data_IF_193727947705
#
_entry.id   IF_193727947705
#
_cell.length_a   1.000
_cell.length_b   1.000
_cell.length_c   1.000
_cell.angle_alpha   90.00
_cell.angle_beta   90.00
_cell.angle_gamma   90.00
#
_symmetry.space_group_name_H-M   'P 1'
#
loop_
_entity.id
_entity.type
_entity.pdbx_description
1 polymer ?
#
# COMPACT_ATOMS: atom_id res chain seq x y z
N UNK A 1 34.18 18.34 13.29
CA UNK A 1 34.38 18.29 12.09
C UNK A 1 35.13 19.32 10.59
N UNK A 2 35.55 20.06 11.31
CA UNK A 2 36.32 21.28 10.52
C UNK A 2 37.60 21.15 9.91
N UNK A 3 38.77 20.02 10.16
CA UNK A 3 39.99 20.44 9.43
C UNK A 3 40.28 19.40 8.88
N UNK A 4 39.78 18.75 8.05
CA UNK A 4 39.64 17.36 6.96
C UNK A 4 39.79 18.18 5.40
N UNK A 5 38.70 19.34 5.38
CA UNK A 5 38.11 19.80 4.24
C UNK A 5 38.49 21.68 4.07
N UNK A 6 39.40 21.85 5.08
CA UNK A 6 39.86 23.32 4.78
C UNK A 6 40.08 23.92 3.59
N UNK A 7 40.99 23.02 2.96
CA UNK A 7 41.80 23.39 1.70
C UNK A 7 40.52 23.20 0.54
N UNK A 8 39.47 23.23 1.13
CA UNK A 8 38.70 22.81 -0.63
C UNK A 8 37.55 23.75 -0.33
N UNK A 9 37.50 24.88 -1.06
CA UNK A 9 36.38 25.80 -0.94
C UNK A 9 34.77 25.00 -1.35
N UNK A 10 34.00 25.64 -0.18
CA UNK A 10 32.44 25.04 -0.44
C UNK A 10 31.99 25.02 -1.82
N UNK A 11 30.93 24.09 -2.78
CA UNK A 11 30.71 24.15 -3.97
C UNK A 11 29.31 24.02 -4.34
N UNK A 12 28.75 25.33 -4.67
CA UNK A 12 27.23 25.27 -4.95
C UNK A 12 26.75 24.53 -6.00
N UNK A 13 25.36 24.59 -5.81
CA UNK A 13 24.71 23.31 -7.07
C UNK A 13 24.31 24.00 -8.10
N UNK A 14 24.83 25.24 -8.22
CA UNK A 14 24.75 26.45 -9.35
C UNK A 14 26.07 25.90 -10.35
N UNK A 15 27.32 25.56 -9.24
CA UNK A 15 28.73 25.37 -9.69
C UNK A 15 28.69 24.62 -10.22
N UNK A 16 28.65 23.20 -9.23
CA UNK A 16 27.95 21.99 -9.81
C UNK A 16 27.57 21.55 -11.36
N UNK A 17 26.59 21.94 -11.21
CA UNK A 17 25.30 21.61 -12.63
C UNK A 17 25.93 22.87 -13.85
N UNK A 18 26.96 23.75 -13.39
CA UNK A 18 27.88 24.73 -14.79
C UNK A 18 28.96 22.96 -15.19
N UNK A 19 29.34 22.47 -13.81
CA UNK A 19 30.42 22.27 -14.43
C UNK A 19 30.22 20.87 -14.93
N UNK A 20 29.01 20.49 -14.76
CA UNK A 20 28.60 18.77 -15.65
C UNK A 20 28.08 19.61 -17.04
N UNK A 21 27.49 20.74 -17.52
CA UNK A 21 26.70 21.23 -18.50
C UNK A 21 28.33 21.29 -19.03
N UNK A 22 29.60 21.61 -19.10
CA UNK A 22 30.68 22.03 -19.21
C UNK A 22 31.38 20.53 -19.94
N UNK A 23 31.44 19.45 -19.03
CA UNK A 23 31.55 17.66 -19.44
C UNK A 23 30.39 17.61 -20.71
N UNK A 24 29.69 18.08 -20.44
CA UNK A 24 28.41 17.10 -21.29
C UNK A 24 28.87 17.80 -22.99
N UNK A 25 29.56 18.81 -23.35
CA UNK A 25 30.54 19.07 -24.57
C UNK A 25 29.10 19.70 -25.43
N UNK A 26 28.44 20.19 -24.87
CA UNK A 26 27.18 20.72 -26.09
C UNK A 26 26.16 19.82 -26.21
N UNK A 27 26.01 18.93 -25.21
CA UNK A 27 25.05 18.19 -25.35
C UNK A 27 23.58 18.79 -24.15
N UNK A 28 22.28 18.62 -24.33
CA UNK A 28 21.39 19.31 -23.38
C UNK A 28 21.28 18.64 -22.16
N UNK A 29 21.42 19.79 -21.40
CA UNK A 29 21.83 19.13 -19.73
C UNK A 29 19.97 18.02 -19.23
N UNK A 30 19.11 18.76 -19.60
CA UNK A 30 17.65 18.49 -19.35
C UNK A 30 17.37 16.94 -20.25
N UNK A 31 17.55 17.03 -21.77
CA UNK A 31 17.56 16.22 -22.29
C UNK A 31 18.47 14.55 -22.21
N UNK A 32 19.80 14.89 -21.24
CA UNK A 32 20.77 13.72 -21.33
C UNK A 32 20.34 13.36 -20.07
N UNK A 33 20.33 13.89 -18.95
CA UNK A 33 20.39 13.61 -17.69
C UNK A 33 19.25 14.11 -16.46
N UNK A 34 18.33 14.48 -17.21
CA UNK A 34 16.84 14.65 -16.41
C UNK A 34 16.33 13.65 -17.16
N UNK A 35 15.41 12.81 -15.71
CA UNK A 35 14.69 11.79 -15.63
C UNK A 35 13.42 12.32 -15.85
N UNK A 36 12.47 11.83 -16.63
CA UNK A 36 10.96 12.22 -16.55
C UNK A 36 10.44 10.92 -16.28
N UNK A 37 10.02 10.70 -15.12
CA UNK A 37 8.65 10.03 -14.16
C UNK A 37 7.84 9.98 -14.58
N UNK A 38 7.28 8.74 -14.74
CA UNK A 38 5.38 8.19 -14.91
C UNK A 38 4.59 9.23 -13.84
N UNK A 39 5.35 10.14 -12.68
CA UNK A 39 4.55 10.89 -12.13
C UNK A 39 4.52 12.27 -12.45
N UNK A 40 5.46 12.48 -13.70
CA UNK A 40 5.80 14.16 -13.85
C UNK A 40 6.79 14.93 -12.98
N UNK A 41 7.43 14.03 -12.39
CA UNK A 41 8.48 14.60 -11.55
C UNK A 41 9.38 14.34 -12.35
N UNK A 42 10.75 15.62 -12.57
CA UNK A 42 11.70 15.66 -13.39
C UNK A 42 13.27 15.33 -12.26
N UNK A 43 13.20 14.01 -12.17
CA UNK A 43 14.02 13.69 -11.30
C UNK A 43 15.94 14.32 -11.82
N UNK A 44 16.15 14.71 -10.79
CA UNK A 44 17.86 15.82 -11.32
C UNK A 44 18.77 14.86 -11.28
N UNK A 45 19.76 14.21 -12.09
CA UNK A 45 21.00 13.80 -11.69
C UNK A 45 21.86 14.40 -10.13
N UNK A 46 21.44 14.77 -9.32
CA UNK A 46 21.87 15.40 -8.21
C UNK A 46 21.50 16.08 -7.30
N UNK A 47 21.16 16.37 -5.71
CA UNK A 47 20.50 16.95 -5.30
C UNK A 47 21.07 17.79 -4.18
N UNK A 48 21.10 18.99 -4.14
CA UNK A 48 22.22 19.62 -3.01
C UNK A 48 21.58 20.53 -1.71
N UNK A 49 22.12 20.39 -0.46
CA UNK A 49 21.77 21.76 0.03
C UNK A 49 20.53 22.90 -0.27
N UNK A 50 21.43 23.40 -1.35
CA UNK A 50 21.16 24.30 -2.18
C UNK A 50 19.67 24.71 -2.61
N UNK A 51 18.72 23.19 -2.86
CA UNK A 51 17.78 23.06 -3.18
C UNK A 51 16.79 22.71 -2.28
N UNK A 52 16.96 23.17 -0.97
CA UNK A 52 16.20 23.18 0.16
C UNK A 52 16.25 24.37 0.98
N UNK A 53 15.21 25.56 1.66
CA UNK A 53 15.26 26.73 1.39
C UNK A 53 15.30 26.43 3.53
N UNK A 54 14.77 25.31 3.97
CA UNK A 54 14.08 25.14 5.20
C UNK A 54 14.68 23.83 5.59
N UNK A 55 15.08 23.18 6.78
CA UNK A 55 15.57 22.04 7.59
C UNK A 55 14.44 21.37 7.59
N UNK A 56 14.56 19.92 7.37
CA UNK A 56 14.22 18.90 6.43
C UNK A 56 12.84 18.44 8.42
N UNK A 57 11.85 18.38 8.45
CA UNK A 57 10.79 17.95 9.59
C UNK A 57 10.96 16.76 9.29
N UNK A 58 10.49 15.82 10.77
CA UNK A 58 10.30 14.66 10.88
C UNK A 58 9.36 14.30 10.17
N UNK A 59 8.74 13.34 9.62
CA UNK A 59 7.39 12.65 9.15
C UNK A 59 6.37 12.35 11.01
N UNK A 60 5.27 12.89 10.05
CA UNK A 60 4.40 12.51 11.15
C UNK A 60 3.84 11.03 11.24
N UNK A 61 3.82 10.99 12.46
CA UNK A 61 3.80 9.03 13.48
C UNK A 61 4.46 8.31 12.43
N UNK A 62 5.83 8.41 12.27
CA UNK A 62 6.72 7.40 11.74
C UNK A 62 7.01 6.39 12.47
N UNK A 63 6.60 5.15 12.39
CA UNK A 63 7.12 4.28 13.28
C UNK A 63 8.42 3.92 14.45
N UNK A 64 8.28 3.77 15.30
CA UNK A 64 9.47 3.07 15.93
C UNK A 64 10.58 1.71 15.89
N UNK A 65 9.58 1.44 15.11
CA UNK A 65 9.68 -0.29 14.90
C UNK A 65 8.48 -0.75 13.85
N UNK A 66 8.87 -1.84 13.21
CA UNK A 66 7.74 -2.27 12.03
C UNK A 66 7.48 -3.64 12.43
N UNK A 67 6.29 -4.57 11.85
CA UNK A 67 5.93 -5.96 12.55
C UNK A 67 5.84 -6.58 10.88
N UNK A 68 6.78 -7.56 11.17
CA UNK A 68 6.86 -8.73 10.35
C UNK A 68 5.04 -9.51 10.18
N UNK A 69 4.11 -9.24 9.44
CA UNK A 69 2.63 -9.76 9.31
C UNK A 69 2.99 -11.27 8.24
N UNK A 70 2.04 -11.89 8.72
CA UNK A 70 1.84 -13.17 8.06
C UNK A 70 0.18 -13.22 7.31
N UNK A 71 0.20 -13.82 6.25
CA UNK A 71 -1.00 -13.82 5.39
C UNK A 71 -2.06 -15.17 5.71
N UNK A 72 -3.20 -15.38 6.67
CA UNK A 72 -3.67 -16.33 6.53
C UNK A 72 -5.25 -16.26 6.39
N UNK A 73 -5.52 -17.18 5.24
CA UNK A 73 -6.70 -17.11 4.12
C UNK A 73 -7.42 -18.43 5.41
N UNK A 74 -9.08 -17.96 6.34
CA UNK A 74 -9.44 -19.21 6.32
C UNK A 74 -10.92 -19.63 5.91
N UNK A 75 -10.16 -20.77 4.87
CA UNK A 75 -11.11 -21.79 4.65
C UNK A 75 -11.83 -22.73 5.36
N UNK A 76 -10.83 -23.32 6.56
CA UNK A 76 -10.55 -24.49 7.92
C UNK A 76 -10.31 -23.46 8.50
N UNK A 77 -10.87 -23.63 9.95
CA UNK A 77 -10.78 -23.03 10.99
C UNK A 77 -9.81 -23.66 11.60
N UNK A 78 -9.76 -24.55 11.98
CA UNK A 78 -8.95 -25.36 13.06
C UNK A 78 -7.41 -25.29 11.66
N UNK A 79 -7.17 -25.64 10.73
CA UNK A 79 -5.96 -25.12 9.65
C UNK A 79 -5.43 -23.55 10.33
N UNK A 80 -6.42 -22.78 9.85
CA UNK A 80 -6.34 -21.34 10.16
C UNK A 80 -5.42 -21.07 11.27
N UNK A 81 -5.89 -21.64 12.44
CA UNK A 81 -5.26 -21.60 13.85
C UNK A 81 -4.09 -22.02 13.99
N UNK A 82 -3.66 -23.18 13.22
CA UNK A 82 -2.52 -24.20 13.48
C UNK A 82 -1.33 -22.97 12.84
N UNK A 83 -2.03 -22.36 11.41
CA UNK A 83 -0.88 -22.19 10.59
C UNK A 83 -1.04 -20.40 11.33
N UNK A 84 -1.69 -19.77 12.47
CA UNK A 84 -1.26 -18.73 12.79
C UNK A 84 -0.54 -19.03 13.68
N UNK A 85 -0.45 -20.24 15.32
CA UNK A 85 0.28 -20.27 15.78
C UNK A 85 1.77 -20.36 15.41
N UNK A 86 1.57 -21.42 14.20
CA UNK A 86 3.14 -21.73 13.72
C UNK A 86 3.69 -20.56 13.30
N UNK A 87 2.94 -19.74 12.60
CA UNK A 87 3.85 -18.54 12.04
C UNK A 87 4.27 -17.82 13.22
N UNK A 88 3.22 -17.83 14.34
CA UNK A 88 4.09 -16.40 14.80
C UNK A 88 5.41 -17.22 15.86
N UNK A 89 5.11 -18.35 16.18
CA UNK A 89 6.37 -19.59 16.38
C UNK A 89 8.11 -19.43 15.78
N UNK A 90 7.33 -19.30 14.28
CA UNK A 90 8.35 -19.24 13.60
C UNK A 90 9.10 -17.64 13.24
N UNK A 91 8.85 -16.20 14.17
CA UNK A 91 9.00 -15.27 14.00
C UNK A 91 7.73 -14.37 12.91
N UNK A 92 6.43 -14.95 12.84
CA UNK A 92 5.76 -13.46 12.15
C UNK A 92 5.24 -12.89 13.76
N UNK A 93 5.09 -11.27 13.28
CA UNK A 93 5.09 -10.35 14.44
C UNK A 93 3.56 -10.07 14.47
N UNK A 94 2.37 -10.36 13.51
CA UNK A 94 0.95 -9.71 13.48
C UNK A 94 0.66 -10.84 11.95
N UNK A 95 -0.65 -11.03 12.44
CA UNK A 95 -1.64 -12.27 11.68
C UNK A 95 -2.72 -11.21 10.94
N UNK A 96 -2.75 -11.37 9.51
CA UNK A 96 -3.83 -10.70 9.09
C UNK A 96 -4.68 -12.21 8.45
N UNK A 97 -5.98 -12.37 8.45
CA UNK A 97 -6.51 -12.97 8.84
C UNK A 97 -7.63 -12.14 7.51
N UNK A 98 -7.76 -13.31 6.32
CA UNK A 98 -8.58 -13.23 5.02
C UNK A 98 -9.93 -14.10 5.58
N UNK A 99 -10.48 -13.73 5.27
CA UNK A 99 -11.81 -14.54 4.75
C UNK A 99 -13.19 -14.01 4.28
N UNK A 100 -14.07 -14.84 3.50
CA UNK A 100 -14.87 -14.77 2.48
C UNK A 100 -16.44 -14.88 3.24
N UNK A 101 -16.16 -15.32 4.24
CA UNK A 101 -17.67 -16.09 5.13
C UNK A 101 -17.15 -15.83 6.58
N UNK A 102 -18.29 -15.87 7.75
CA UNK A 102 -18.67 -15.70 8.90
C UNK A 102 -17.91 -17.09 9.07
N UNK A 103 -16.84 -17.34 10.56
CA UNK A 103 -16.11 -18.55 10.68
C UNK A 103 -16.36 -18.44 12.26
N UNK A 104 -15.95 -19.39 12.88
CA UNK A 104 -15.89 -20.12 14.00
C UNK A 104 -14.62 -19.08 15.32
N UNK A 105 -15.45 -18.38 15.76
CA UNK A 105 -13.87 -17.68 16.14
C UNK A 105 -13.44 -18.10 17.64
N UNK A 106 -14.11 -19.35 17.90
CA UNK A 106 -13.36 -19.82 19.22
C UNK A 106 -12.82 -20.82 18.67
N UNK A 107 -12.68 -21.43 17.08
CA UNK A 107 -11.81 -22.63 16.40
C UNK A 107 -10.67 -21.77 16.41
N UNK A 108 -10.97 -20.56 15.59
CA UNK A 108 -9.77 -19.68 14.92
C UNK A 108 -8.62 -19.63 15.64
N UNK A 109 -8.87 -19.07 16.99
CA UNK A 109 -8.69 -18.70 17.88
C UNK A 109 -7.98 -19.27 19.44
N UNK A 110 -8.40 -20.73 19.38
CA UNK A 110 -8.35 -21.88 20.04
C UNK A 110 -6.47 -21.69 20.13
N UNK A 111 -6.27 -21.41 21.54
CA UNK A 111 -5.17 -21.87 22.13
C UNK A 111 -4.26 -20.40 21.68
N UNK A 112 -4.45 -19.52 21.07
CA UNK A 112 -4.05 -18.11 19.97
C UNK A 112 -2.91 -17.42 21.28
N UNK A 113 -2.21 -16.70 21.02
CA UNK A 113 -1.17 -16.59 22.37
C UNK A 113 -1.38 -14.52 21.60
N UNK A 114 -2.46 -14.51 22.50
CA UNK A 114 -2.69 -12.91 22.19
C UNK A 114 -1.74 -11.63 22.53
N UNK A 115 -1.14 -11.79 23.53
CA UNK A 115 0.15 -10.99 23.62
C UNK A 115 1.18 -10.56 22.57
N UNK A 116 1.30 -11.50 21.92
CA UNK A 116 2.73 -11.76 21.31
C UNK A 116 2.57 -10.89 19.48
N UNK A 117 1.38 -11.24 19.12
CA UNK A 117 1.09 -10.85 18.01
C UNK A 117 -0.43 -9.73 17.51
N UNK A 118 -0.48 -8.51 16.93
CA UNK A 118 -1.22 -7.92 16.45
C UNK A 118 -2.75 -8.57 15.61
N UNK A 119 -3.41 -8.36 15.11
CA UNK A 119 -4.58 -9.14 14.48
C UNK A 119 -4.78 -8.07 13.26
N UNK A 120 -4.94 -8.37 12.21
CA UNK A 120 -5.85 -7.53 11.17
C UNK A 120 -6.80 -8.94 10.68
N UNK A 121 -7.90 -7.83 9.97
CA UNK A 121 -9.28 -8.60 9.33
C UNK A 121 -8.82 -8.10 8.05
N UNK A 122 -9.42 -8.82 6.89
CA UNK A 122 -9.77 -8.57 5.73
C UNK A 122 -11.07 -9.24 5.53
N UNK A 123 -12.00 -9.33 5.56
CA UNK A 123 -13.15 -9.59 5.56
C UNK A 123 -14.06 -9.19 4.39
N UNK A 124 -14.42 -9.69 3.16
CA UNK A 124 -15.03 -9.51 2.35
C UNK A 124 -16.08 -9.33 1.86
N UNK A 125 -16.97 -9.57 3.66
CA UNK A 125 -18.82 -9.96 3.78
C UNK A 125 -18.60 -8.87 4.88
N UNK A 126 -19.51 -8.07 5.09
CA UNK A 126 -20.20 -7.28 6.11
C UNK A 126 -21.51 -7.32 6.93
N UNK A 127 -20.82 -8.06 8.31
CA UNK A 127 -22.45 -8.27 9.11
C UNK A 127 -21.98 -7.47 10.53
N UNK A 128 -22.84 -6.72 10.94
CA UNK A 128 -23.15 -6.49 12.07
C UNK A 128 -22.82 -7.11 13.08
N UNK A 129 -23.58 -8.48 12.64
CA UNK A 129 -23.59 -9.29 14.37
C UNK A 129 -22.42 -9.98 14.45
N UNK A 130 -21.48 -10.00 13.52
CA UNK A 130 -20.34 -11.45 13.30
C UNK A 130 -19.49 -9.57 13.68
N UNK A 131 -19.14 -8.94 13.26
CA UNK A 131 -17.89 -7.70 13.67
C UNK A 131 -18.65 -7.54 15.23
N UNK A 132 -19.58 -7.28 15.96
CA UNK A 132 -20.03 -7.21 17.43
C UNK A 132 -19.68 -8.59 18.38
N UNK A 133 -19.90 -9.81 17.84
CA UNK A 133 -19.56 -10.93 18.43
C UNK A 133 -17.65 -11.07 18.00
N UNK A 134 -16.69 -10.60 17.20
CA UNK A 134 -15.23 -10.20 17.04
C UNK A 134 -15.28 -9.65 18.32
N UNK A 135 -15.68 -8.06 18.31
CA UNK A 135 -15.26 -7.32 19.12
C UNK A 135 -15.46 -7.65 21.13
N UNK A 136 -16.87 -8.22 20.60
CA UNK A 136 -16.99 -9.19 22.29
C UNK A 136 -16.24 -10.13 22.48
N UNK A 137 -15.59 -11.06 21.61
CA UNK A 137 -14.50 -12.27 22.00
C UNK A 137 -13.51 -11.04 22.03
N UNK A 138 -13.01 -10.06 21.32
CA UNK A 138 -11.34 -9.50 22.07
C UNK A 138 -11.73 -8.69 22.84
N UNK A 139 -12.84 -8.17 23.96
CA UNK A 139 -12.72 -6.85 24.20
C UNK A 139 -11.73 -7.37 26.06
N UNK A 140 -12.07 -8.83 26.10
CA UNK A 140 -11.17 -9.49 27.16
C UNK A 140 -9.64 -9.28 26.70
N UNK A 141 -9.15 -9.93 25.89
CA UNK A 141 -8.02 -10.07 25.18
C UNK A 141 -6.68 -8.92 25.37
N UNK A 142 -5.41 -9.29 25.53
CA UNK A 142 -4.67 -8.19 25.42
C UNK A 142 -3.82 -8.38 24.30
N UNK A 143 -4.32 -7.79 23.19
CA UNK A 143 -4.18 -7.42 21.81
C UNK A 143 -4.63 -6.42 21.05
N UNK A 144 -4.10 -5.93 19.86
CA UNK A 144 -4.51 -4.96 19.27
C UNK A 144 -5.25 -5.77 18.40
N UNK A 145 -6.63 -5.27 17.72
CA UNK A 145 -6.84 -5.84 16.40
C UNK A 145 -7.52 -4.88 15.34
N UNK A 146 -7.06 -4.95 14.68
CA UNK A 146 -7.61 -3.82 13.30
C UNK A 146 -8.18 -4.78 12.26
N UNK A 147 -9.99 -4.15 12.59
CA UNK A 147 -10.91 -4.66 11.74
C UNK A 147 -11.16 -4.48 10.35
N UNK A 148 -10.18 -3.37 9.74
CA UNK A 148 -9.98 -2.88 8.45
C UNK A 148 -11.21 -2.73 7.68
N UNK A 149 -12.08 -2.52 8.19
CA UNK A 149 -13.34 -2.19 7.89
C UNK A 149 -13.45 -1.07 6.40
N UNK A 150 -13.37 -1.34 5.32
CA UNK A 150 -13.46 -0.65 4.18
C UNK A 150 -14.64 -0.59 2.93
N UNK A 151 -16.01 0.29 3.41
CA UNK A 151 -16.99 0.26 2.48
C UNK A 151 -16.64 0.79 1.29
N UNK A 152 -15.90 1.93 1.00
CA UNK A 152 -15.68 2.33 -0.28
C UNK A 152 -14.68 1.52 -1.22
N UNK A 153 -13.48 1.01 -0.26
CA UNK A 153 -13.09 0.03 -0.86
C UNK A 153 -13.51 -1.22 -1.75
N UNK A 154 -14.45 -2.06 -1.22
CA UNK A 154 -15.28 -2.77 -1.21
C UNK A 154 -16.00 -2.33 -2.54
N UNK A 155 -16.63 -1.15 -2.88
CA UNK A 155 -17.05 -0.28 -3.58
C UNK A 155 -16.61 -0.66 -5.39
N UNK A 156 -15.17 -0.15 -4.97
CA UNK A 156 -14.43 0.07 -5.72
C UNK A 156 -13.86 -1.56 -6.62
N UNK A 157 -13.66 -2.36 -5.80
CA UNK A 157 -12.81 -3.58 -5.96
C UNK A 157 -14.20 -4.39 -6.78
N UNK A 158 -15.53 -4.63 -5.91
CA UNK A 158 -16.51 -5.45 -6.35
C UNK A 158 -17.44 -4.77 -7.69
N UNK A 159 -17.63 -2.93 -7.57
CA UNK A 159 -18.91 -2.62 -8.20
C UNK A 159 -20.18 -2.04 -7.34
N UNK A 160 -19.87 -2.66 -6.38
CA UNK A 160 -21.10 -2.39 -5.24
C UNK A 160 -21.27 -2.27 -3.70
N UNK A 161 -21.99 -2.01 -3.42
CA UNK A 161 -22.07 -1.52 -1.76
C UNK A 161 -22.09 -2.99 -1.31
N UNK A 162 -21.85 -3.38 -0.20
CA UNK A 162 -22.31 -4.94 0.33
C UNK A 162 -23.76 -5.10 0.90
N UNK A 163 -24.51 -4.01 1.23
CA UNK A 163 -25.87 -4.02 1.08
C UNK A 163 -26.44 -3.12 0.56
N UNK A 164 -26.49 -1.42 0.79
CA UNK A 164 -26.41 -0.76 -0.11
C UNK A 164 -25.85 0.71 0.79
N UNK A 165 -26.15 1.61 0.25
CA UNK A 165 -24.99 3.12 0.80
C UNK A 165 -25.44 3.36 1.96
N UNK A 166 -26.61 3.65 2.53
CA UNK A 166 -27.57 3.60 3.90
C UNK A 166 -27.60 2.71 5.17
N UNK A 167 -27.57 1.47 4.51
CA UNK A 167 -27.57 0.48 5.25
C UNK A 167 -25.71 0.42 5.74
N UNK A 168 -24.99 0.13 4.95
CA UNK A 168 -23.23 -0.29 5.10
C UNK A 168 -23.04 1.12 6.25
N UNK A 169 -23.52 2.19 5.84
CA UNK A 169 -23.07 3.30 6.93
C UNK A 169 -23.76 3.51 8.13
N UNK A 170 -24.89 2.77 8.28
CA UNK A 170 -25.92 2.68 9.09
C UNK A 170 -25.10 1.66 10.35
N UNK A 171 -24.75 0.56 9.42
CA UNK A 171 -23.58 -0.75 10.28
C UNK A 171 -22.47 -0.01 10.91
N UNK A 172 -21.90 0.40 10.16
CA UNK A 172 -20.77 0.98 10.58
C UNK A 172 -20.39 1.78 11.53
N UNK A 173 -21.90 3.09 11.43
CA UNK A 173 -22.10 4.28 12.60
C UNK A 173 -22.32 3.40 13.90
N UNK A 174 -22.98 2.11 14.03
CA UNK A 174 -23.34 1.19 15.00
C UNK A 174 -22.01 0.88 15.82
N UNK A 175 -21.52 0.22 14.91
CA UNK A 175 -20.20 -0.66 14.79
C UNK A 175 -18.98 0.45 15.94
N UNK A 176 -18.83 1.23 15.09
CA UNK A 176 -18.00 2.54 16.26
C UNK A 176 -18.58 3.32 17.25
N UNK A 177 -19.68 3.46 17.52
CA UNK A 177 -20.41 3.76 18.75
C UNK A 177 -20.41 2.59 19.96
N UNK A 178 -20.45 1.83 19.62
CA UNK A 178 -20.03 0.91 20.74
C UNK A 178 -18.62 0.52 21.81
N UNK A 179 -17.93 1.43 20.84
CA UNK A 179 -16.38 1.70 21.74
C UNK A 179 -15.55 2.50 20.61
N UNK A 180 -15.15 3.10 21.33
CA UNK A 180 -14.58 4.46 20.65
C UNK A 180 -12.46 4.22 20.51
N UNK A 181 -12.03 2.87 20.78
CA UNK A 181 -10.36 2.86 21.13
C UNK A 181 -9.60 1.94 19.79
N UNK A 182 -10.76 1.35 18.87
CA UNK A 182 -10.62 0.48 18.34
C UNK A 182 -10.35 0.55 16.85
N UNK A 183 -9.11 0.30 16.01
CA UNK A 183 -8.66 0.53 14.68
C UNK A 183 -9.73 -0.16 13.95
N UNK A 184 -10.72 0.43 13.49
CA UNK A 184 -11.81 -0.08 12.92
C UNK A 184 -12.03 0.26 11.23
N UNK A 185 -11.97 1.54 10.94
CA UNK A 185 -11.69 1.89 9.11
C UNK A 185 -10.71 1.59 8.79
N UNK A 186 -10.18 1.15 7.69
CA UNK A 186 -9.21 1.18 6.90
C UNK A 186 -9.98 1.78 5.34
N UNK A 187 -8.32 2.28 5.07
CA UNK A 187 -8.23 2.59 3.60
C UNK A 187 -7.25 2.04 2.50
N UNK A 188 -8.32 1.14 1.49
CA UNK A 188 -7.57 -0.26 0.85
C UNK A 188 -7.21 0.57 -0.42
N UNK A 189 -5.47 1.28 -0.43
CA UNK A 189 -5.69 1.42 -1.93
C UNK A 189 -4.48 0.42 -2.53
N UNK A 190 -4.56 -0.90 -2.33
CA UNK A 190 -3.91 -1.79 -2.72
C UNK A 190 -4.45 -2.11 -4.52
N UNK A 191 -5.56 -1.78 -4.21
CA UNK A 191 -6.64 -2.56 -5.86
C UNK A 191 -6.39 -1.09 -6.53
N UNK A 192 -6.09 0.67 -6.10
CA UNK A 192 -5.49 0.85 -7.15
C UNK A 192 -4.21 1.08 -7.84
N UNK A 193 -3.24 0.77 -7.13
CA UNK A 193 -1.82 0.35 -7.44
C UNK A 193 -2.07 -0.90 -8.33
N UNK A 194 -2.41 -1.86 -8.24
CA UNK A 194 -2.57 -3.49 -9.02
C UNK A 194 -3.70 -2.74 -9.93
N UNK A 195 -4.63 -2.01 -10.19
CA UNK A 195 -5.49 -1.28 -11.03
C UNK A 195 -4.61 -0.62 -12.47
N UNK A 196 -3.36 -0.42 -12.04
CA UNK A 196 -2.42 0.69 -12.67
C UNK A 196 -2.43 2.32 -12.56
N UNK A 197 -3.15 2.86 -11.40
CA UNK A 197 -3.03 4.49 -10.75
C UNK A 197 -1.11 4.23 -10.79
N UNK A 198 -0.84 5.32 -10.98
CA UNK A 198 0.41 6.33 -10.60
C UNK A 198 0.37 6.71 -9.42
N UNK A 199 2.04 6.59 -9.04
CA UNK A 199 1.59 7.00 -7.20
C UNK A 199 1.08 8.41 -6.81
N UNK A 200 1.46 9.49 -7.59
CA UNK A 200 0.55 10.23 -6.93
C UNK A 200 -1.37 10.27 -7.09
N UNK A 201 -1.31 9.51 -7.96
CA UNK A 201 -3.46 8.86 -8.16
C UNK A 201 -3.10 8.31 -6.75
N UNK A 202 -2.79 7.29 -6.82
CA UNK A 202 -3.06 6.60 -5.29
C UNK A 202 -2.96 7.08 -4.16
N UNK A 203 -2.14 8.27 -3.71
CA UNK A 203 -2.19 9.04 -2.66
C UNK A 203 -3.14 10.22 -2.59
N UNK A 204 -3.76 10.67 -3.53
CA UNK A 204 -4.56 11.27 -3.80
C UNK A 204 -5.81 10.63 -4.07
N UNK A 205 -6.32 9.50 -4.31
CA UNK A 205 -7.63 8.84 -3.97
C UNK A 205 -6.96 8.45 -2.40
N UNK A 206 -6.22 8.06 -1.98
CA UNK A 206 -5.67 7.67 -0.69
C UNK A 206 -6.66 8.78 0.51
N UNK A 207 -6.22 9.51 -0.16
CA UNK A 207 -7.06 10.92 0.70
C UNK A 207 -8.53 11.18 0.40
N UNK A 208 -8.60 10.97 -1.01
CA UNK A 208 -10.11 11.33 -0.81
C UNK A 208 -10.89 10.29 -0.46
N UNK A 209 -10.71 9.38 0.02
CA UNK A 209 -10.93 7.90 0.16
C UNK A 209 -11.43 8.17 2.08
N UNK A 210 -10.14 8.58 2.45
CA UNK A 210 -10.12 9.38 3.61
C UNK A 210 -11.11 10.49 4.43
N UNK A 211 -11.11 11.00 3.03
CA UNK A 211 -12.21 12.41 3.07
C UNK A 211 -13.21 12.17 3.34
N UNK A 212 -13.82 10.98 2.29
CA UNK A 212 -15.32 10.45 2.41
C UNK A 212 -15.82 10.26 3.58
N UNK A 213 -15.12 9.13 4.76
CA UNK A 213 -15.27 9.22 6.26
C UNK A 213 -15.43 9.64 7.25
N UNK A 214 -14.01 10.65 6.68
CA UNK A 214 -14.04 11.46 8.14
C UNK A 214 -15.40 12.56 7.56
N UNK A 215 -15.53 13.19 6.68
CA UNK A 215 -16.52 14.18 6.26
C UNK A 215 -18.23 13.62 7.00
N UNK A 216 -18.16 11.95 6.54
CA UNK A 216 -19.47 11.40 6.85
C UNK A 216 -18.89 11.26 8.91
N UNK A 217 -18.56 10.98 9.59
CA UNK A 217 -18.16 11.10 10.98
C UNK A 217 -18.34 12.60 11.56
N UNK A 218 -17.92 13.51 10.91
CA UNK A 218 -18.03 14.55 11.16
C UNK A 218 -19.70 15.29 11.44
N UNK A 219 -19.98 15.16 10.25
CA UNK A 219 -21.53 15.29 10.21
C UNK A 219 -22.21 14.40 11.31
N UNK A 220 -21.96 13.43 11.57
CA UNK A 220 -22.95 12.52 12.48
C UNK A 220 -22.53 13.14 14.05
N UNK A 221 -21.53 13.24 14.19
CA UNK A 221 -20.81 13.80 15.90
C UNK A 221 -21.62 15.17 15.68
N UNK A 222 -21.79 16.13 14.28
CA UNK A 222 -22.59 17.39 15.04
C UNK A 222 -23.62 17.08 15.25
N UNK A 223 -24.68 15.61 14.56
CA UNK A 223 -25.99 16.01 14.34
C UNK A 223 -26.16 15.71 15.91
N UNK A 224 -25.41 14.87 16.92
CA UNK A 224 -26.35 14.08 17.61
C UNK A 224 -25.79 14.29 19.19
N UNK A 225 -24.94 15.55 19.64
CA UNK A 225 -24.75 16.02 20.90
C UNK A 225 -24.66 17.31 20.76
N UNK A 226 -25.27 18.64 21.43
CA UNK A 226 -24.82 19.94 21.62
C UNK A 226 -24.53 19.12 23.60
N UNK A 227 -23.03 18.53 23.64
CA UNK A 227 -22.53 18.73 25.00
C UNK A 227 -22.01 17.54 25.64
N UNK A 228 -21.43 16.55 24.40
CA UNK A 228 -20.18 15.61 24.97
C UNK A 228 -18.75 16.07 24.23
N UNK A 229 -18.19 16.04 24.92
CA UNK A 229 -16.67 16.51 24.88
C UNK A 229 -15.54 15.29 24.69
N UNK A 230 -17.06 14.26 24.06
CA UNK A 230 -16.10 13.07 23.63
C UNK A 230 -15.47 13.27 21.92
N UNK A 231 -14.49 13.91 21.76
CA UNK A 231 -14.13 13.50 20.39
C UNK A 231 -13.77 11.87 20.26
N UNK A 232 -14.62 11.52 19.80
CA UNK A 232 -13.91 10.07 19.00
C UNK A 232 -12.41 10.26 18.43
N UNK A 233 -11.52 9.63 18.27
CA UNK A 233 -10.28 9.75 18.06
C UNK A 233 -10.44 8.47 16.87
N UNK A 234 -10.97 8.90 15.89
CA UNK A 234 -11.19 8.00 14.60
C UNK A 234 -9.64 8.02 13.91
N UNK A 235 -9.49 6.58 14.22
CA UNK A 235 -8.07 6.04 13.46
C UNK A 235 -8.07 5.48 12.11
N UNK A 236 -7.24 5.98 10.97
CA UNK A 236 -7.54 5.45 9.65
C UNK A 236 -6.56 4.11 9.96
N UNK A 237 -6.26 3.18 9.11
CA UNK A 237 -5.79 2.24 9.09
C UNK A 237 -5.20 2.30 7.29
N UNK A 238 -3.99 2.42 6.82
CA UNK A 238 -4.07 2.48 5.22
C UNK A 238 -3.56 1.17 4.61
N UNK A 239 -3.73 0.61 4.38
CA UNK A 239 -3.37 -0.25 3.08
C UNK A 239 -2.92 -0.11 2.00
N UNK A 240 -1.45 -0.50 1.63
CA UNK A 240 -0.88 0.26 0.65
C UNK A 240 -0.34 -1.08 -0.15
N UNK A 241 -0.41 -1.21 -1.41
CA UNK A 241 0.77 -1.78 -1.98
C UNK A 241 1.98 -1.13 -2.53
N UNK A 242 3.38 -2.04 -3.16
CA UNK A 242 4.80 -1.24 -2.57
C UNK A 242 4.88 -2.01 -4.18
N UNK A 243 4.88 -0.93 -5.24
CA UNK A 243 5.65 -1.81 -6.07
C UNK A 243 7.23 -1.32 -6.83
N UNK A 244 7.81 -1.62 -7.85
CA UNK A 244 9.02 -1.94 -8.38
C UNK A 244 10.05 -0.43 -8.01
N UNK A 245 9.56 0.49 -8.41
CA UNK A 245 9.96 2.01 -8.06
C UNK A 245 10.86 2.38 -6.47
N UNK A 246 11.68 1.58 -6.25
CA UNK A 246 12.15 1.52 -4.69
C UNK A 246 12.05 3.38 -4.51
N UNK A 247 12.43 4.10 -4.78
CA UNK A 247 12.89 5.97 -4.03
C UNK A 247 11.66 6.19 -3.67
N UNK A 248 10.73 6.11 -5.03
CA UNK A 248 10.02 6.92 -5.08
C UNK A 248 8.32 5.86 -4.40
N UNK A 249 8.79 5.00 -4.40
CA UNK A 249 8.27 3.75 -3.16
C UNK A 249 8.07 4.39 -1.49
N UNK A 250 9.32 4.34 -1.06
CA UNK A 250 10.04 5.16 0.04
C UNK A 250 9.33 6.42 -0.07
N UNK A 251 9.30 7.61 -0.78
CA UNK A 251 8.91 8.78 -0.82
C UNK A 251 7.06 8.51 -0.24
N UNK A 252 6.73 7.81 -1.53
CA UNK A 252 5.23 7.49 -1.32
C UNK A 252 4.47 7.65 0.22
N UNK A 253 5.13 6.40 0.70
CA UNK A 253 4.43 6.34 2.01
C UNK A 253 5.21 7.14 3.17
N UNK A 254 6.05 7.77 2.93
CA UNK A 254 6.21 9.20 3.51
C UNK A 254 5.18 10.22 3.38
N UNK A 255 4.77 10.87 1.84
CA UNK A 255 3.84 11.80 1.60
C UNK A 255 2.51 11.29 2.15
N UNK A 256 2.50 9.93 1.97
CA UNK A 256 0.58 9.32 2.23
C UNK A 256 1.19 9.96 4.15
N UNK A 257 1.99 10.11 4.99
CA UNK A 257 1.72 10.09 6.40
C UNK A 257 1.94 11.68 6.74
N UNK A 258 2.82 12.77 5.37
CA UNK A 258 2.41 14.36 5.43
C UNK A 258 1.15 14.54 5.06
N UNK A 259 0.53 14.22 4.31
CA UNK A 259 -0.85 14.43 3.36
C UNK A 259 -1.92 14.00 4.65
N UNK A 260 -1.78 12.78 4.66
CA UNK A 260 -2.58 12.72 6.05
C UNK A 260 -2.66 13.34 7.05
N UNK A 261 -1.53 13.68 7.73
CA UNK A 261 -2.03 14.32 8.97
C UNK A 261 -2.10 16.33 8.87
N UNK A 262 -2.14 16.54 7.62
CA UNK A 262 -2.83 17.46 7.25
C UNK A 262 -4.01 17.76 6.99
N UNK A 263 -4.45 16.41 6.42
CA UNK A 263 -5.84 16.60 6.39
C UNK A 263 -6.75 15.84 7.61
N UNK A 264 -6.01 15.57 8.39
CA UNK A 264 -6.86 15.04 9.90
C UNK A 264 -6.73 16.46 10.88
N UNK A 265 -5.50 17.60 10.77
CA UNK A 265 -5.53 18.30 11.41
C UNK A 265 -6.95 18.90 10.96
N UNK A 266 -7.15 19.36 10.17
CA UNK A 266 -8.28 20.05 9.80
C UNK A 266 -9.73 19.17 10.27
N UNK A 267 -9.71 18.68 10.66
CA UNK A 267 -10.68 17.52 11.55
C UNK A 267 -10.52 17.68 12.49
N UNK A 268 -9.16 18.12 13.05
CA UNK A 268 -8.69 18.29 15.01
C UNK A 268 -9.03 16.62 15.50
N UNK A 269 -8.51 15.20 14.59
CA UNK A 269 -8.36 14.20 15.20
C UNK A 269 -6.84 14.10 15.16
N UNK A 270 -6.29 13.00 15.71
CA UNK A 270 -5.25 12.15 15.50
C UNK A 270 -4.38 12.67 13.87
N UNK A 271 -3.51 12.94 13.93
CA UNK A 271 -2.41 13.03 12.66
C UNK A 271 -1.89 12.16 12.23
N UNK A 272 -1.66 11.40 12.85
CA UNK A 272 -1.14 9.91 12.82
C UNK A 272 -1.90 8.68 12.10
N UNK A 273 -1.00 8.23 11.23
CA UNK A 273 -2.57 7.09 10.63
C UNK A 273 -1.31 5.61 10.77
N UNK A 274 -2.07 4.44 10.94
CA UNK A 274 -1.54 3.21 10.54
C UNK A 274 -1.68 2.73 9.51
N UNK A 275 0.29 2.24 9.15
CA UNK A 275 0.50 2.03 7.48
C UNK A 275 0.56 0.05 7.49
N UNK A 276 -0.32 -0.42 7.13
CA UNK A 276 0.25 -1.75 6.67
C UNK A 276 0.40 -2.15 5.01
N UNK A 277 1.55 -2.09 5.01
CA UNK A 277 2.66 -2.54 3.44
C UNK A 277 2.73 -3.71 3.22
N UNK A 278 2.29 -4.00 1.23
CA UNK A 278 2.57 -5.17 0.81
C UNK A 278 3.03 -5.12 -0.38
N UNK A 279 4.08 -6.25 -1.10
CA UNK A 279 4.44 -5.77 -2.31
C UNK A 279 2.93 -6.11 -3.47
N UNK A 280 3.25 -5.40 -4.51
CA UNK A 280 2.44 -5.06 -5.60
C UNK A 280 2.16 -5.96 -6.28
N UNK A 281 0.89 -7.09 -6.24
CA UNK A 281 0.61 -8.27 -7.76
C UNK A 281 0.79 -7.49 -9.29
N UNK A 282 0.88 -6.62 -9.33
CA UNK A 282 1.18 -5.78 -11.15
C UNK A 282 2.21 -5.95 -11.68
N UNK A 283 3.05 -6.38 -10.73
CA UNK A 283 4.82 -6.21 -11.96
C UNK A 283 5.25 -8.06 -11.35
N UNK A 284 4.48 -8.90 -10.99
CA UNK A 284 4.64 -10.02 -10.53
C UNK A 284 4.72 -11.20 -11.80
N UNK A 285 5.74 -12.09 -11.54
CA UNK A 285 5.43 -12.98 -13.26
C UNK A 285 5.40 -14.25 -12.83
N UNK A 286 4.86 -15.33 -14.18
CA UNK A 286 4.29 -16.15 -13.73
C UNK A 286 5.82 -17.60 -14.44
N UNK A 287 6.37 -16.94 -15.02
CA UNK A 287 7.50 -17.38 -15.92
C UNK A 287 8.66 -16.38 -15.02
N UNK A 288 10.20 -17.15 -14.96
CA UNK A 288 10.77 -16.67 -13.79
C UNK A 288 10.59 -16.35 -12.57
N UNK A 289 9.26 -17.38 -12.01
CA UNK A 289 8.86 -17.13 -10.67
C UNK A 289 9.98 -16.62 -9.90
N UNK A 290 10.78 -17.25 -9.63
CA UNK A 290 11.60 -16.45 -8.68
C UNK A 290 12.65 -15.59 -8.29
N UNK A 291 12.43 -14.58 -9.42
CA UNK A 291 12.29 -12.92 -10.02
C UNK A 291 11.35 -12.39 -8.29
N UNK A 292 10.53 -12.45 -8.23
CA UNK A 292 9.17 -12.71 -7.27
C UNK A 292 9.58 -12.47 -6.07
N UNK A 293 11.10 -13.34 -6.16
CA UNK A 293 11.60 -12.96 -4.82
C UNK A 293 12.71 -11.80 -4.09
N UNK A 294 13.31 -11.55 -5.55
CA UNK A 294 13.79 -10.51 -5.49
C UNK A 294 13.29 -8.96 -5.37
N UNK A 295 12.28 -9.19 -6.25
CA UNK A 295 11.06 -8.08 -5.96
C UNK A 295 10.34 -8.02 -4.93
N UNK A 296 10.21 -8.59 -4.39
CA UNK A 296 9.24 -8.75 -3.21
C UNK A 296 10.56 -8.16 -1.69
N UNK A 297 11.39 -8.68 -1.95
CA UNK A 297 12.55 -7.78 -1.20
C UNK A 297 12.81 -6.54 -0.84
N UNK A 298 12.78 -6.30 -2.65
CA UNK A 298 13.31 -4.65 -2.45
C UNK A 298 12.07 -3.58 -2.09
N UNK A 299 10.50 -4.41 -2.64
CA UNK A 299 9.59 -3.67 -2.34
C UNK A 299 9.31 -3.42 -0.68
N UNK A 300 9.54 -4.54 0.20
CA UNK A 300 9.62 -4.72 1.73
C UNK A 300 10.30 -4.08 1.88
N UNK A 301 12.14 -4.12 1.73
CA UNK A 301 12.99 -2.74 2.11
C UNK A 301 12.45 -1.35 2.03
N UNK A 302 11.52 -0.92 0.85
CA UNK A 302 11.13 0.63 0.52
C UNK A 302 10.18 1.12 0.95
N UNK A 303 9.33 -0.54 1.68
CA UNK A 303 8.14 -0.03 2.56
C UNK A 303 8.30 0.48 4.09
N UNK A 304 9.37 -0.51 4.37
CA UNK A 304 10.04 -0.10 5.36
C UNK A 304 11.22 1.57 5.85
N UNK A 305 11.59 1.49 4.78
CA UNK A 305 12.31 2.60 4.62
C UNK A 305 11.60 3.52 4.78
N UNK A 306 10.30 3.73 4.05
CA UNK A 306 9.29 4.89 4.18
C UNK A 306 8.54 5.09 5.67
N UNK A 307 8.95 3.51 6.10
CA UNK A 307 8.44 3.71 7.89
C UNK A 307 6.53 3.29 7.60
N UNK A 308 6.35 2.53 7.16
CA UNK A 308 5.49 1.72 7.20
C UNK A 308 5.42 0.57 8.26
N UNK A 309 4.12 0.48 9.09
CA UNK A 309 3.78 0.00 10.66
C UNK A 309 3.95 -1.33 10.11
N UNK A 310 3.22 -1.73 9.43
CA UNK A 310 3.51 -3.53 8.92
C UNK A 310 3.72 -3.69 7.84
N UNK A 311 4.79 -5.18 7.66
CA UNK A 311 4.80 -5.46 6.18
C UNK A 311 4.36 -6.27 6.25
N UNK A 312 3.48 -6.90 5.58
CA UNK A 312 2.94 -8.40 4.66
C UNK A 312 3.47 -8.72 3.47
N UNK A 313 4.04 -9.79 3.64
CA UNK A 313 5.48 -10.18 2.87
C UNK A 313 3.80 -10.49 1.34
N UNK A 314 4.27 -11.10 -0.07
CA UNK A 314 3.74 -11.57 -0.64
C UNK A 314 4.72 -13.10 -1.26
N UNK A 315 4.32 -14.14 -1.03
CA UNK A 315 5.01 -15.54 -1.55
C UNK A 315 4.86 -16.01 -2.89
N UNK A 316 6.30 -15.62 -3.45
CA UNK A 316 6.58 -15.41 -4.62
C UNK A 316 5.83 -16.36 -5.75
N UNK A 317 5.09 -17.16 -5.13
CA UNK A 317 4.04 -18.19 -6.24
C UNK A 317 2.62 -17.82 -6.12
N UNK A 318 2.42 -16.92 -4.78
CA UNK A 318 1.16 -16.83 -4.64
C UNK A 318 0.08 -16.14 -6.04
N UNK A 319 0.36 -16.06 -7.25
CA UNK A 319 -0.08 -15.95 -8.44
C UNK A 319 -0.41 -17.08 -8.86
N UNK A 320 0.19 -18.41 -8.70
CA UNK A 320 -0.56 -19.42 -9.70
C UNK A 320 -0.39 -20.49 -8.25
N UNK A 321 0.22 -20.68 -7.09
CA UNK A 321 -0.10 -21.76 -6.00
C UNK A 321 -1.06 -21.32 -5.53
N UNK A 322 -1.50 -22.06 -4.26
CA UNK A 322 -2.26 -22.19 -3.44
C UNK A 322 -1.55 -21.93 -2.06
N UNK A 323 -1.55 -21.06 -0.75
CA UNK A 323 -0.89 -20.63 0.63
C UNK A 323 0.11 -22.28 0.33
N UNK A 324 1.20 -22.64 0.70
CA UNK A 324 1.93 -23.44 1.26
C UNK A 324 2.93 -23.35 1.75
N UNK A 325 3.56 -24.28 2.72
CA UNK A 325 4.39 -23.84 3.76
C UNK A 325 5.83 -23.28 3.24
N UNK A 326 6.84 -23.90 2.03
CA UNK A 326 7.53 -23.24 1.35
C UNK A 326 7.31 -21.92 0.90
N UNK A 327 6.49 -21.48 -0.03
CA UNK A 327 6.20 -19.93 -0.21
C UNK A 327 6.06 -19.19 1.05
N UNK A 328 5.04 -19.55 1.90
CA UNK A 328 4.96 -18.79 3.16
C UNK A 328 6.53 -18.73 3.92
N UNK A 329 6.84 -19.32 4.30
CA UNK A 329 8.14 -20.11 4.87
C UNK A 329 9.16 -18.87 4.68
N UNK A 330 9.49 -18.54 2.81
CA UNK A 330 10.26 -17.64 2.56
C UNK A 330 9.99 -16.64 2.63
N UNK A 331 9.16 -16.30 2.19
CA UNK A 331 8.57 -14.65 2.18
C UNK A 331 8.21 -14.01 3.76
N UNK A 332 8.17 -14.96 4.99
CA UNK A 332 8.48 -14.28 6.33
C UNK A 332 10.05 -14.35 6.85
N UNK A 333 10.83 -15.55 5.80
CA UNK A 333 12.46 -15.48 6.12
C UNK A 333 13.12 -14.43 5.45
N UNK A 334 12.21 -13.91 4.14
CA UNK A 334 12.79 -12.26 3.50
C UNK A 334 12.49 -11.10 4.30
N UNK A 335 11.51 -10.97 5.25
CA UNK A 335 11.30 -10.05 6.39
C UNK A 335 12.34 -9.98 7.46
N UNK A 336 12.71 -11.35 8.31
CA UNK A 336 13.01 -11.83 8.98
C UNK A 336 14.93 -11.20 8.95
N UNK A 337 15.41 -11.60 7.45
CA UNK A 337 16.50 -11.17 7.02
C UNK A 337 16.71 -9.55 7.19
N UNK A 338 15.76 -9.19 6.39
CA UNK A 338 15.91 -7.27 6.53
C UNK A 338 15.65 -7.36 7.85
N UNK A 339 14.90 -7.81 9.12
CA UNK A 339 14.82 -7.32 10.41
C UNK A 339 16.40 -7.75 11.20
N UNK A 340 16.55 -9.20 10.98
CA UNK A 340 17.23 -9.36 12.48
C UNK A 340 19.13 -9.51 12.01
N UNK A 341 19.13 -9.37 10.13
CA UNK A 341 20.79 -9.56 9.68
C UNK A 341 20.84 -8.77 8.55
N UNK A 342 19.52 -7.68 8.47
CA UNK A 342 20.15 -6.10 7.76
C UNK A 342 20.28 -5.41 8.71
N UNK A 343 19.65 -5.27 10.02
CA UNK A 343 18.70 -4.25 11.22
C UNK A 343 17.96 -3.09 10.17
N UNK A 344 17.52 -3.05 9.71
CA UNK A 344 16.57 -2.39 8.82
C UNK A 344 15.13 -1.98 10.02
N UNK A 345 15.80 -2.53 11.53
CA UNK A 345 14.92 -1.79 12.77
C UNK A 345 15.79 -1.25 13.36
N UNK A 346 17.04 -0.90 13.49
CA UNK A 346 18.02 -0.21 14.33
C UNK A 346 17.37 0.94 14.29
N UNK A 347 16.98 1.73 12.67
CA UNK A 347 17.50 3.06 12.95
C UNK A 347 15.57 3.46 12.45
N UNK A 348 14.49 3.93 12.81
CA UNK A 348 13.56 4.17 12.62
C UNK A 348 13.49 5.43 11.52
N UNK A 349 14.05 6.15 11.23
CA UNK A 349 14.17 7.36 10.18
C UNK A 349 15.36 7.26 9.40
N UNK A 350 15.86 6.19 9.01
CA UNK A 350 16.87 5.98 8.17
C UNK A 350 16.95 7.14 6.55
N UNK A 351 15.79 7.23 6.00
CA UNK A 351 15.47 7.76 4.79
C UNK A 351 15.45 9.37 5.37
N UNK A 352 15.48 10.10 6.34
CA UNK A 352 15.57 11.33 6.39
C UNK A 352 16.55 12.05 6.29
N UNK A 353 16.76 12.87 5.72
CA UNK A 353 17.62 13.82 5.37
C UNK A 353 18.27 13.84 4.09
N UNK A 354 18.10 12.52 3.45
CA UNK A 354 18.21 12.37 2.19
C UNK A 354 17.89 13.05 0.76
N UNK A 355 18.51 14.30 0.33
CA UNK A 355 18.45 15.17 -0.18
C UNK A 355 17.05 14.44 -1.46
N UNK A 356 17.51 13.69 -2.02
CA UNK A 356 16.76 12.86 -3.04
C UNK A 356 15.24 12.58 -2.63
N UNK A 357 15.20 12.11 -1.19
CA UNK A 357 14.11 11.27 -0.92
C UNK A 357 12.98 12.61 -0.47
N UNK A 358 13.76 13.31 0.06
CA UNK A 358 12.93 14.24 0.50
C UNK A 358 12.43 15.33 -0.74
N UNK A 359 13.06 15.97 -1.78
CA UNK A 359 12.76 16.44 -2.52
C UNK A 359 11.32 15.47 -3.41
N UNK A 360 11.68 14.24 -3.62
CA UNK A 360 10.55 12.75 -3.73
C UNK A 360 8.67 13.04 -2.90
N UNK A 361 9.77 12.89 -1.75
CA UNK A 361 8.49 13.19 -0.63
C UNK A 361 7.54 14.30 -0.74
N UNK A 362 8.17 15.87 -0.97
CA UNK A 362 8.12 16.87 -1.16
C UNK A 362 7.22 17.14 -2.33
N UNK A 363 7.38 16.37 -4.17
CA UNK A 363 6.49 16.93 -5.09
C UNK A 363 6.00 15.75 -5.45
N UNK A 364 6.04 14.56 -4.52
CA UNK A 364 4.65 13.78 -4.45
C UNK A 364 3.54 14.19 -3.96
N UNK A 365 4.09 14.90 -2.45
CA UNK A 365 2.73 15.13 -1.62
C UNK A 365 1.83 16.55 -2.63
N UNK A 366 3.33 17.41 -2.78
CA UNK A 366 2.01 18.66 -3.52
C UNK A 366 1.37 18.20 -5.05
N UNK A 367 1.80 17.66 -6.07
CA UNK A 367 1.12 16.85 -6.81
C UNK A 367 -0.43 15.98 -6.27
N UNK A 368 -0.26 15.25 -5.54
CA UNK A 368 -1.03 14.42 -4.88
C UNK A 368 -2.34 15.54 -4.52
N UNK A 369 -1.65 16.27 -3.75
CA UNK A 369 -2.15 17.50 -2.83
C UNK A 369 -3.06 18.71 -3.85
N UNK A 370 -3.09 18.55 -4.78
CA UNK A 370 -3.60 19.30 -6.01
C UNK A 370 -4.73 18.66 -6.84
N UNK A 371 -4.05 17.13 -6.50
CA UNK A 371 -5.46 16.15 -7.55
C UNK A 371 -6.14 16.01 -6.79
N UNK A 372 -5.96 15.75 -5.51
CA UNK A 372 -7.08 15.84 -4.40
C UNK A 372 -7.91 16.89 -4.22
N UNK A 373 -7.49 17.95 -4.08
CA UNK A 373 -8.18 19.29 -3.93
C UNK A 373 -9.27 19.50 -5.39
N UNK A 374 -8.52 18.88 -6.83
CA UNK A 374 -9.59 18.73 -8.15
C UNK A 374 -10.44 18.11 -7.72
N UNK A 375 -10.37 16.57 -7.34
CA UNK A 375 -11.32 15.60 -6.72
C UNK A 375 -12.49 16.31 -5.62
N UNK A 376 -12.06 16.95 -5.00
CA UNK A 376 -13.01 17.25 -3.97
C UNK A 376 -14.24 18.62 -4.59
N UNK A 377 -13.19 19.36 -5.19
CA UNK A 377 -13.92 20.71 -5.99
C UNK A 377 -15.40 19.84 -7.08
N UNK A 378 -14.44 18.52 -7.59
CA UNK A 378 -15.81 18.22 -8.66
C UNK A 378 -16.21 16.92 -7.81
N UNK A 379 -16.80 16.90 -6.78
CA UNK A 379 -18.43 16.85 -5.86
C UNK A 379 -17.49 15.66 -4.96
N UNK A 380 -16.08 15.52 -4.79
CA UNK A 380 -15.55 14.18 -3.77
C UNK A 380 -15.57 13.24 -4.35
N UNK A 381 -14.77 12.18 -3.84
CA UNK A 381 -14.23 10.57 -4.13
C UNK A 381 -15.64 9.98 -5.17
N UNK A 382 -16.88 9.82 -3.96
CA UNK A 382 -17.99 9.05 -4.08
C UNK A 382 -18.58 9.26 -5.43
N UNK A 383 -18.41 10.63 -5.90
CA UNK A 383 -19.25 11.62 -7.12
C UNK A 383 -17.91 11.20 -8.31
N UNK A 384 -17.23 11.14 -8.22
CA UNK A 384 -15.86 10.87 -8.86
C UNK A 384 -16.16 9.30 -9.18
N UNK A 385 -16.03 8.46 -8.37
CA UNK A 385 -16.38 6.90 -8.77
C UNK A 385 -17.92 6.71 -9.10
N UNK A 386 -18.97 7.18 -9.51
CA UNK A 386 -20.30 7.43 -9.91
C UNK A 386 -20.48 7.65 -11.35
N UNK A 387 -19.32 8.84 -11.73
CA UNK A 387 -18.96 9.20 -13.13
C UNK A 387 -18.30 8.45 -13.42
N UNK A 388 -17.52 7.36 -13.06
CA UNK A 388 -16.15 6.43 -13.65
C UNK A 388 -15.46 7.26 -14.31
N UNK A 389 -14.61 8.49 -13.64
CA UNK A 389 -13.65 9.86 -14.01
C UNK A 389 -12.61 8.84 -13.29
N UNK A 390 -12.81 7.96 -11.77
CA UNK A 390 -11.27 7.34 -11.36
C UNK A 390 -10.91 6.48 -12.20
N UNK A 391 -11.84 5.46 -12.56
CA UNK A 391 -11.65 4.51 -12.78
C UNK A 391 -11.01 4.53 -14.29
N UNK A 392 -11.62 6.06 -15.28
CA UNK A 392 -10.79 6.46 -16.35
C UNK A 392 -9.22 6.95 -16.13
N UNK A 393 -9.02 7.40 -15.49
CA UNK A 393 -7.71 8.00 -14.82
C UNK A 393 -7.10 6.79 -14.65
N UNK A 394 -7.52 5.75 -14.00
CA UNK A 394 -6.75 4.71 -13.72
C UNK A 394 -6.09 3.74 -15.27
N UNK A 395 -6.99 3.43 -15.78
CA UNK A 395 -6.91 3.12 -17.02
C UNK A 395 -6.16 3.80 -18.32
N UNK A 396 -6.27 4.91 -18.26
CA UNK A 396 -5.43 6.12 -19.25
C UNK A 396 -3.80 5.74 -18.40
N UNK A 397 -3.65 5.81 -17.06
CA UNK A 397 -2.56 5.43 -16.58
C UNK A 397 -1.79 3.96 -17.19
N UNK A 398 -2.49 3.33 -16.78
CA UNK A 398 -2.17 1.34 -16.88
C UNK A 398 -1.85 1.60 -18.26
N UNK A 399 -2.81 1.87 -19.27
CA UNK A 399 -2.54 1.80 -20.66
C UNK A 399 -0.99 2.51 -21.13
N UNK A 400 -1.23 3.66 -20.69
CA UNK A 400 0.40 3.94 -20.62
C UNK A 400 1.74 2.94 -20.56
N UNK A 401 1.56 2.80 -19.09
CA UNK A 401 2.47 1.85 -18.46
C UNK A 401 2.82 0.89 -19.57
N UNK A 402 1.26 0.18 -19.98
CA UNK A 402 1.73 -1.12 -20.84
C UNK A 402 2.13 -1.04 -21.98
N UNK A 403 2.06 0.39 -22.54
CA UNK A 403 2.44 0.33 -23.97
C UNK A 403 4.00 0.39 -23.54
N UNK A 404 4.99 1.06 -22.75
CA UNK A 404 6.00 1.09 -21.97
C UNK A 404 6.61 0.03 -21.99
N UNK A 405 5.64 -1.20 -21.56
CA UNK A 405 6.36 -2.46 -21.79
C UNK A 405 6.21 -3.36 -22.73
N UNK A 406 5.35 -2.96 -23.38
CA UNK A 406 5.30 -3.32 -25.00
C UNK A 406 6.48 -3.35 -25.84
N UNK A 407 7.07 -1.59 -25.55
CA UNK A 407 7.86 -1.06 -26.10
C UNK A 407 9.07 -1.31 -25.82
N UNK A 408 9.29 -2.63 -24.86
CA UNK A 408 10.71 -2.76 -24.03
C UNK A 408 11.35 -1.65 -23.19
N UNK A 409 10.75 -0.11 -23.27
CA UNK A 409 11.06 0.73 -22.24
C UNK A 409 11.16 0.49 -20.67
N UNK A 410 9.75 -0.10 -20.78
CA UNK A 410 9.76 -0.58 -19.44
C UNK A 410 9.85 -2.06 -18.73
N UNK A 411 11.36 -2.59 -18.20
CA UNK A 411 11.79 -3.71 -18.82
C UNK A 411 11.45 -4.60 -16.81
N UNK A 412 11.10 -6.00 -17.56
CA UNK A 412 9.98 -6.60 -16.33
C UNK A 412 11.21 -7.95 -17.11
N UNK A 413 11.76 -8.36 -15.87
CA UNK A 413 12.76 -9.94 -15.72
C UNK A 413 11.70 -11.15 -16.17
N UNK A 414 12.29 -11.61 -17.24
CA UNK A 414 11.55 -13.19 -17.34
C UNK A 414 10.24 -13.07 -18.31
N UNK A 415 10.14 -11.99 -18.83
CA UNK A 415 8.83 -11.81 -19.21
C UNK A 415 9.61 -10.64 -20.96
N UNK A 416 9.67 -9.49 -20.51
CA UNK A 416 9.77 -8.64 -22.09
C UNK A 416 11.46 -8.11 -21.75
N UNK A 417 12.34 -9.39 -20.96
CA UNK A 417 13.40 -8.79 -20.43
C UNK A 417 13.98 -9.78 -20.23
N UNK A 418 15.23 -10.52 -20.99
CA UNK A 418 16.04 -12.02 -20.65
C UNK A 418 14.86 -12.91 -20.24
N UNK A 419 13.82 -13.38 -21.21
CA UNK A 419 13.16 -14.51 -21.41
C UNK A 419 13.83 -15.91 -21.24
N UNK A 420 13.51 -16.73 -20.64
CA UNK A 420 14.17 -18.16 -20.65
C UNK A 420 13.27 -19.03 -21.47
N UNK A 421 13.39 -19.66 -22.67
CA UNK A 421 12.62 -20.14 -23.55
C UNK A 421 12.13 -21.47 -23.14
N UNK A 422 12.88 -22.30 -22.43
CA UNK A 422 12.51 -23.40 -21.87
C UNK A 422 11.63 -23.30 -20.40
N UNK A 423 11.14 -22.72 -19.74
CA UNK A 423 10.62 -21.84 -18.96
C UNK A 423 9.13 -22.40 -19.71
N UNK A 424 8.25 -23.23 -18.39
CA UNK A 424 7.30 -23.92 -18.81
C UNK A 424 6.12 -23.75 -17.35
N UNK A 425 4.82 -23.38 -17.39
CA UNK A 425 4.37 -23.02 -16.74
C UNK A 425 3.09 -23.64 -16.54
N UNK A 426 2.16 -24.17 -17.95
CA UNK A 426 0.84 -24.99 -17.81
C UNK A 426 0.43 -26.05 -17.26
N UNK A 427 1.29 -27.02 -16.56
CA UNK A 427 1.51 -27.81 -15.80
C UNK A 427 1.42 -27.29 -14.29
N UNK A 428 1.94 -26.38 -13.74
CA UNK A 428 2.18 -26.31 -12.38
C UNK A 428 1.44 -24.74 -12.05
N UNK A 429 0.11 -24.69 -12.27
CA UNK A 429 -0.82 -24.23 -12.11
C UNK A 429 -2.27 -24.78 -11.45
N UNK A 430 -2.16 -24.66 -9.94
CA UNK A 430 -3.22 -24.56 -9.05
C UNK A 430 -4.13 -23.52 -8.68
N UNK A 431 -4.24 -22.34 -9.22
CA UNK A 431 -4.97 -21.17 -9.44
C UNK A 431 -5.25 -20.45 -10.81
N UNK A 432 -5.99 -19.96 -11.48
CA UNK A 432 -6.52 -19.16 -12.35
C UNK A 432 -5.31 -17.89 -12.27
N UNK A 433 -4.59 -17.23 -13.12
CA UNK A 433 -3.54 -16.40 -12.93
C UNK A 433 -3.65 -15.20 -13.03
N UNK A 434 -4.88 -14.98 -14.05
CA UNK A 434 -5.47 -14.27 -14.82
C UNK A 434 -6.54 -13.68 -14.62
N UNK A 435 -6.65 -11.92 -15.27
CA UNK A 435 -8.28 -11.59 -14.93
C UNK A 435 -9.63 -12.61 -14.89
N UNK A 436 -10.34 -12.28 -14.10
CA UNK A 436 -11.56 -13.32 -13.92
C UNK A 436 -12.41 -12.43 -14.62
N UNK A 437 -13.08 -12.34 -15.45
CA UNK A 437 -14.35 -11.68 -16.08
C UNK A 437 -15.52 -12.80 -15.78
N UNK A 438 -15.79 -11.98 -14.37
CA UNK A 438 -17.89 -12.34 -14.63
C UNK A 438 -18.21 -11.24 -14.66
N UNK A 439 -19.43 -11.20 -15.64
CA UNK A 439 -20.33 -10.44 -16.15
C UNK A 439 -21.44 -10.27 -15.15
N UNK A 440 -21.55 -9.40 -14.20
CA UNK A 440 -22.57 -8.80 -13.02
C UNK A 440 -22.77 -7.66 -13.35
N UNK A 441 -24.57 -7.18 -13.31
CA UNK A 441 -24.83 -6.00 -12.90
C UNK A 441 -24.11 -4.99 -11.25
N UNK A 442 -23.56 -3.90 -11.85
CA UNK A 442 -22.86 -3.14 -10.56
C UNK A 442 -23.31 -1.87 -10.63
N UNK A 443 -23.18 -1.49 -9.60
CA UNK A 443 -23.61 0.52 -9.79
C UNK A 443 -22.79 1.14 -10.22
N UNK A 444 -21.42 0.71 -9.45
CA UNK A 444 -20.11 2.02 -10.73
C UNK A 444 -19.52 0.62 -11.21
N UNK A 445 -18.54 1.26 -12.26
CA UNK A 445 -17.36 0.10 -12.83
C UNK A 445 -16.41 -0.27 -11.70
N UNK A 446 -15.68 -1.51 -11.34
CA UNK A 446 -15.22 -2.05 -10.39
C UNK A 446 -13.37 -1.42 -10.98
N UNK A 447 -13.18 -1.08 -10.14
CA UNK A 447 -10.98 -0.86 -11.08
C UNK A 447 -10.26 -2.54 -10.05
N UNK A 448 -10.13 -2.99 -11.94
CA UNK A 448 -9.79 -4.72 -12.07
C UNK A 448 -8.23 -4.17 -11.88
N UNK A 449 -8.07 -5.22 -10.88
CA UNK A 449 -6.09 -5.92 -10.84
C UNK A 449 -6.02 -6.06 -11.68
N UNK A 450 -4.63 -5.95 -12.61
CA UNK A 450 -3.97 -6.59 -13.74
C UNK A 450 -2.99 -6.63 -13.74
N UNK A 451 -1.72 -7.43 -13.96
CA UNK A 451 -0.68 -7.52 -14.10
C UNK A 451 -0.33 -7.17 -15.63
N UNK A 452 1.10 -6.72 -15.52
CA UNK A 452 1.62 -6.24 -16.99
C UNK A 452 2.00 -7.20 -17.57
N UNK A 453 2.64 -7.94 -17.03
CA UNK A 453 3.02 -9.38 -17.83
C UNK A 453 1.86 -10.51 -18.96
N UNK A 454 0.45 -10.47 -18.19
CA UNK A 454 -0.42 -11.30 -18.03
C UNK A 454 -0.81 -11.63 -19.97
N UNK A 455 -0.86 -10.11 -20.26
CA UNK A 455 -1.02 -10.93 -22.34
C UNK A 455 0.16 -11.34 -22.35
N UNK A 456 1.15 -11.45 -22.07
CA UNK A 456 2.49 -11.98 -22.81
C UNK A 456 2.83 -13.42 -22.37
N UNK A 457 2.06 -13.62 -21.03
CA UNK A 457 1.92 -14.65 -20.16
C UNK A 457 1.02 -16.08 -20.48
N UNK A 458 -0.11 -15.44 -21.08
CA UNK A 458 -1.41 -15.69 -21.80
C UNK A 458 -0.87 -16.28 -23.37
N UNK A 459 -0.23 -15.83 -24.12
CA UNK A 459 -0.16 -16.26 -25.28
C UNK A 459 1.01 -17.17 -25.12
N UNK A 460 1.81 -17.11 -24.57
CA UNK A 460 3.24 -18.25 -24.33
C UNK A 460 2.38 -19.24 -23.39
N UNK A 461 1.64 -19.29 -22.66
CA UNK A 461 0.63 -20.71 -22.43
C UNK A 461 0.07 -21.64 -23.54
N UNK A 462 -0.80 -20.46 -24.50
CA UNK A 462 -1.41 -21.04 -25.05
C UNK A 462 -0.31 -22.02 -26.45
N UNK A 463 1.17 -21.77 -26.22
CA UNK A 463 2.05 -22.30 -26.73
C UNK A 463 2.65 -23.62 -26.24
N UNK A 464 2.86 -23.48 -25.00
CA UNK A 464 3.21 -24.84 -24.20
C UNK A 464 2.43 -26.01 -24.47
#
# INVERSE_FOLDING_TARGET
MSDLFKDFDSVSAKEWKQKIQADLKGADYNETLVWQSREGIHVKPFYHPDDFEEAFTPIPGQPTTWHIAQHIFIDDEAIANNLAIDAIERGAEAIVFEAENEFDIYKVFKKYPFEKAPIYFNLTFFSKDFITKLKQFFSEKKTTVFYNIDLIGNLTRSGNWFHNLKEDHKILENILSENSSEAIISVDTTGYQNGGATIVQQLAYALAHANEYLNHFDNVTLSAVEGSNSQQSLEITFKVAVGSNYFFEIAKIRALRKLYAALASEYKISETCHIIAMPSKRNKTLYDYNVNLLRTTTECMSAILGGADTICNLPYDALYHKSNEFGERISRNQLLVLKEESYFDTVSNAADGTYYIESLTDELAEKALELFKTIEKGGGFLQQLKEGKVQQKIKESAEKEQQLYNEGKLKLLGTNYHTNPEDRMKDDLDLYPFVKTKPRKTIIEPIIEKRLAEQTEQERLKQE
#
